data_IF_925091967169
#
_entry.id   IF_925091967169
#
_cell.length_a   1.000
_cell.length_b   1.000
_cell.length_c   1.000
_cell.angle_alpha   90.00
_cell.angle_beta   90.00
_cell.angle_gamma   90.00
#
_symmetry.space_group_name_H-M   'P 1'
#
loop_
_entity.id
_entity.type
_entity.pdbx_description
1 polymer ?
#
# COMPACT_ATOMS: atom_id res chain seq x y z
N UNK A 1 14.29 -2.53 -4.22
CA UNK A 1 15.57 -2.85 -3.88
C UNK A 1 17.03 -2.35 -4.46
N UNK A 2 18.13 -1.66 -4.14
CA UNK A 2 19.12 -1.33 -4.52
C UNK A 2 20.35 -2.35 -4.24
N UNK A 3 20.66 -2.55 -5.29
CA UNK A 3 22.13 -3.33 -4.71
C UNK A 3 23.05 -2.86 -6.03
N UNK A 4 24.76 -3.26 -5.00
CA UNK A 4 25.32 -2.36 -6.25
C UNK A 4 25.50 -1.24 -6.67
N UNK A 5 24.66 -0.41 -6.16
CA UNK A 5 24.27 1.25 -6.10
C UNK A 5 23.47 1.28 -7.42
N UNK A 6 22.37 -0.03 -7.89
CA UNK A 6 21.24 0.21 -8.77
C UNK A 6 20.27 -0.07 -8.27
N UNK A 7 19.09 0.48 -8.84
CA UNK A 7 18.00 -0.06 -8.23
C UNK A 7 17.14 -1.25 -9.41
N UNK A 8 16.75 -2.39 -8.82
CA UNK A 8 16.92 -3.31 -8.80
C UNK A 8 14.69 -3.90 -8.58
N UNK A 9 13.83 -3.83 -9.66
CA UNK A 9 12.75 -4.43 -9.49
C UNK A 9 12.37 -5.99 -9.01
N UNK A 10 12.76 -6.48 -7.80
CA UNK A 10 12.45 -7.81 -7.81
C UNK A 10 10.76 -8.94 -7.64
N UNK A 11 10.88 -9.46 -7.99
CA UNK A 11 9.85 -10.81 -8.42
C UNK A 11 8.94 -11.70 -6.90
N UNK A 12 8.06 -11.61 -6.85
CA UNK A 12 7.82 -12.61 -5.79
C UNK A 12 7.96 -14.47 -6.58
N UNK A 13 8.05 -15.17 -5.66
CA UNK A 13 8.15 -16.49 -5.79
C UNK A 13 7.33 -17.01 -7.14
N UNK A 14 6.28 -16.27 -7.50
CA UNK A 14 5.34 -16.43 -9.04
C UNK A 14 6.03 -16.18 -9.91
N UNK A 15 7.18 -15.32 -9.98
CA UNK A 15 7.49 -14.19 -10.88
C UNK A 15 6.71 -12.63 -11.08
N UNK A 16 5.71 -12.27 -9.97
CA UNK A 16 5.13 -10.84 -10.05
C UNK A 16 5.76 -9.88 -9.83
N UNK A 17 6.03 -8.95 -10.55
CA UNK A 17 6.97 -7.58 -10.29
C UNK A 17 5.61 -6.60 -9.79
N UNK A 18 4.84 -6.46 -9.48
CA UNK A 18 3.68 -6.08 -8.45
C UNK A 18 2.86 -6.61 -7.90
N UNK A 19 2.64 -6.89 -6.50
CA UNK A 19 1.48 -7.07 -5.43
C UNK A 19 0.59 -6.04 -5.48
N UNK A 20 -0.70 -6.52 -5.93
CA UNK A 20 -1.90 -6.09 -5.93
C UNK A 20 -2.55 -5.38 -4.13
N UNK A 21 -2.64 -4.18 -4.07
CA UNK A 21 -2.78 -4.12 -2.67
C UNK A 21 -4.59 -4.32 -2.35
N UNK A 22 -4.64 -5.97 -2.03
CA UNK A 22 -5.52 -6.64 -1.64
C UNK A 22 -5.34 -7.50 -0.86
N UNK A 23 -6.21 -7.61 0.19
CA UNK A 23 -5.40 -8.74 1.73
C UNK A 23 -7.21 -9.03 1.56
N UNK A 24 -6.57 -10.27 2.42
CA UNK A 24 -7.40 -11.48 2.48
C UNK A 24 -7.50 -12.11 3.92
N UNK A 25 -8.50 -12.10 4.88
CA UNK A 25 -8.17 -12.68 6.04
C UNK A 25 -8.62 -14.19 6.23
N UNK A 26 -7.77 -15.18 5.98
CA UNK A 26 -8.64 -16.69 6.23
C UNK A 26 -8.92 -17.16 7.47
N UNK A 27 -9.09 -15.89 8.29
CA UNK A 27 -8.82 -16.63 9.73
C UNK A 27 -7.56 -16.67 10.42
N UNK A 28 -8.15 -16.89 11.94
CA UNK A 28 -6.45 -16.91 13.14
C UNK A 28 -5.22 -16.43 12.88
N UNK A 29 -4.88 -14.99 12.75
CA UNK A 29 -4.06 -14.77 12.22
C UNK A 29 -3.61 -14.28 10.61
N UNK A 30 -4.10 -15.49 9.86
CA UNK A 30 -3.20 -15.85 8.42
C UNK A 30 -4.16 -14.71 7.00
N UNK A 31 -3.12 -13.91 6.69
CA UNK A 31 -3.22 -13.16 5.40
C UNK A 31 -3.12 -13.68 4.34
N UNK A 32 -3.73 -13.69 3.30
CA UNK A 32 -3.53 -13.46 1.47
C UNK A 32 -2.92 -12.13 1.47
N UNK A 33 -2.26 -12.06 0.57
CA UNK A 33 -1.79 -10.50 0.07
C UNK A 33 -1.52 -11.14 -1.47
N UNK A 34 -2.06 -9.91 -2.68
CA UNK A 34 -1.49 -9.72 -3.74
C UNK A 34 -2.51 -10.22 -4.70
N UNK A 35 -2.08 -11.20 -5.82
CA UNK A 35 -2.54 -11.54 -6.90
C UNK A 35 -3.56 -12.76 -6.51
N UNK A 36 -3.19 -13.44 -5.39
CA UNK A 36 -3.75 -14.26 -4.16
C UNK A 36 -5.63 -14.26 -3.87
N UNK A 37 -4.94 -12.97 -3.28
CA UNK A 37 -6.17 -12.56 -2.26
C UNK A 37 -7.36 -11.43 -3.70
N UNK A 38 -6.21 -10.82 -4.30
CA UNK A 38 -7.14 -10.41 -5.39
C UNK A 38 -8.05 -11.28 -6.29
N UNK A 39 -7.86 -12.70 -6.27
CA UNK A 39 -8.82 -13.56 -6.96
C UNK A 39 -10.11 -14.32 -5.95
N UNK A 40 -9.76 -14.01 -4.57
CA UNK A 40 -10.41 -13.91 -3.90
C UNK A 40 -11.89 -13.12 -3.46
N UNK A 41 -11.62 -11.87 -4.35
CA UNK A 41 -13.14 -10.74 -3.99
C UNK A 41 -13.89 -10.56 -4.50
N UNK A 42 -13.94 -12.02 -5.20
CA UNK A 42 -15.44 -12.18 -5.44
C UNK A 42 -16.19 -13.71 -5.06
N UNK A 43 -14.83 -14.54 -4.48
CA UNK A 43 -15.38 -15.64 -4.06
C UNK A 43 -15.80 -15.70 -2.42
N UNK A 44 -14.67 -14.67 -1.96
CA UNK A 44 -14.59 -14.11 -0.48
C UNK A 44 -14.97 -12.90 0.17
N UNK A 45 -15.35 -11.88 -0.85
CA UNK A 45 -15.84 -10.55 -0.54
C UNK A 45 -15.64 -9.39 1.23
N UNK A 46 -16.21 -10.80 2.15
CA UNK A 46 -16.42 -10.13 3.28
C UNK A 46 -15.43 -10.54 3.89
N UNK A 47 -14.07 -11.29 3.62
CA UNK A 47 -12.62 -11.73 3.98
C UNK A 47 -12.00 -10.69 3.32
N UNK A 48 -12.22 -9.89 2.23
CA UNK A 48 -11.12 -9.34 1.01
C UNK A 48 -11.69 -7.72 1.03
N UNK A 49 -9.99 -7.32 1.49
CA UNK A 49 -10.63 -6.20 1.47
C UNK A 49 -8.89 -5.40 0.64
N UNK A 50 -9.53 -4.04 -0.16
CA UNK A 50 -8.95 -3.49 -1.68
C UNK A 50 -8.90 -1.98 -1.43
N UNK A 51 -8.17 -1.51 -1.90
CA UNK A 51 -8.15 -0.15 -2.19
C UNK A 51 -8.11 0.94 -0.78
N UNK A 52 -7.41 0.44 0.45
CA UNK A 52 -7.07 1.12 1.67
C UNK A 52 -6.55 2.05 1.30
N UNK A 53 -5.42 2.32 0.12
CA UNK A 53 -4.92 3.65 0.19
C UNK A 53 -6.06 4.86 -0.41
N UNK A 54 -7.38 4.84 -0.87
CA UNK A 54 -8.15 5.78 -0.70
C UNK A 54 -8.63 6.17 1.18
N UNK A 55 -8.68 5.60 1.90
CA UNK A 55 -8.75 5.18 3.42
C UNK A 55 -8.16 5.65 4.10
N UNK A 56 -6.93 5.26 3.94
CA UNK A 56 -5.72 5.81 4.86
C UNK A 56 -5.84 6.91 5.25
N UNK A 57 -5.33 6.94 6.61
CA UNK A 57 -5.15 9.08 7.25
C UNK A 57 -6.60 9.63 7.37
N UNK A 58 -7.84 9.18 6.92
CA UNK A 58 -8.99 9.35 6.50
C UNK A 58 -9.99 9.41 7.65
N UNK A 59 -10.39 10.96 8.21
CA UNK A 59 -11.87 10.87 8.80
C UNK A 59 -12.86 9.96 8.02
N UNK A 60 -14.06 9.62 9.07
CA UNK A 60 -15.03 8.42 8.29
C UNK A 60 -16.04 9.38 7.25
N UNK A 61 -16.25 10.59 7.94
CA UNK A 61 -17.24 11.88 7.15
C UNK A 61 -16.41 12.26 5.77
N UNK A 62 -15.15 12.15 5.47
CA UNK A 62 -15.32 12.27 4.28
C UNK A 62 -15.75 12.07 3.02
N UNK A 63 -15.80 12.77 1.68
CA UNK A 63 -16.58 12.56 1.23
C UNK A 63 -15.89 10.91 0.30
N UNK A 64 -14.69 10.87 -0.14
CA UNK A 64 -13.87 10.18 -0.79
C UNK A 64 -14.06 8.37 0.33
N UNK A 65 -14.68 8.76 1.92
CA UNK A 65 -14.62 7.14 2.78
C UNK A 65 -16.62 7.16 2.36
N UNK A 66 -17.12 8.05 2.28
CA UNK A 66 -18.60 8.29 2.10
C UNK A 66 -18.64 7.36 0.72
N UNK A 67 -18.19 7.64 -0.49
CA UNK A 67 -18.25 7.00 -2.02
C UNK A 67 -17.77 5.69 -2.00
N UNK A 68 -16.29 5.21 -1.08
CA UNK A 68 -16.05 3.81 -0.97
C UNK A 68 -17.45 3.09 0.10
N UNK A 69 -17.77 3.59 1.20
CA UNK A 69 -18.80 2.96 1.78
C UNK A 69 -20.41 2.73 0.73
N UNK A 70 -20.51 3.62 -0.18
CA UNK A 70 -21.48 3.20 -1.29
C UNK A 70 -21.17 1.97 -2.12
N UNK A 71 -19.72 1.60 -2.72
CA UNK A 71 -19.22 1.24 -3.25
C UNK A 71 -18.18 -0.40 -2.75
N UNK A 72 -17.34 -0.56 -1.83
CA UNK A 72 -17.28 -1.79 -1.38
C UNK A 72 -17.66 -2.57 -1.08
N UNK A 73 -17.25 -3.87 -1.74
CA UNK A 73 -17.86 -5.48 -1.28
C UNK A 73 -17.50 -5.46 0.14
N UNK A 74 -16.93 -5.12 1.05
CA UNK A 74 -16.89 -5.33 2.33
C UNK A 74 -17.06 -3.83 3.43
N UNK A 75 -17.43 -4.54 4.59
CA UNK A 75 -17.89 -3.05 5.25
C UNK A 75 -16.99 -2.36 5.88
N UNK A 76 -17.53 -1.41 5.85
CA UNK A 76 -16.94 0.24 6.05
C UNK A 76 -17.38 0.70 7.44
N UNK A 77 -17.19 1.19 8.73
CA UNK A 77 -17.51 1.87 9.43
C UNK A 77 -16.72 3.02 10.41
N UNK A 78 -17.20 4.14 11.20
CA UNK A 78 -16.51 5.17 11.85
C UNK A 78 -16.06 4.24 13.28
N UNK A 79 -14.98 4.75 13.56
CA UNK A 79 -14.22 4.05 14.68
C UNK A 79 -14.34 4.80 15.86
N UNK A 80 -13.83 4.70 17.18
CA UNK A 80 -14.21 5.36 18.69
C UNK A 80 -13.89 6.83 18.05
N UNK A 81 -12.75 7.17 17.64
CA UNK A 81 -11.70 8.64 17.16
C UNK A 81 -12.16 8.96 16.26
N UNK A 82 -13.54 8.51 15.60
CA UNK A 82 -14.00 9.14 14.22
C UNK A 82 -13.05 9.00 12.63
N UNK A 83 -12.46 8.19 12.74
CA UNK A 83 -12.13 7.54 11.95
C UNK A 83 -12.18 6.46 11.36
N UNK A 84 -11.42 5.74 10.14
CA UNK A 84 -12.48 4.29 9.47
C UNK A 84 -11.07 3.30 9.77
N UNK A 85 -12.30 2.26 9.63
CA UNK A 85 -12.60 0.78 10.22
C UNK A 85 -13.01 0.24 8.68
N UNK A 86 -12.74 -0.74 8.63
CA UNK A 86 -12.76 -1.83 7.19
C UNK A 86 -13.33 -3.00 7.92
N UNK A 87 -13.99 -3.71 7.53
CA UNK A 87 -14.25 -5.34 8.06
C UNK A 87 -13.56 -6.42 7.31
N UNK A 88 -12.75 -7.18 8.02
CA UNK A 88 -11.86 -8.18 7.29
C UNK A 88 -12.43 -9.92 7.74
N UNK A 89 -13.30 -10.53 7.21
CA UNK A 89 -13.25 -11.98 8.05
C UNK A 89 -13.90 -11.74 9.63
N UNK A 90 -14.85 -10.85 9.53
CA UNK A 90 -15.59 -10.87 10.95
C UNK A 90 -14.99 -9.89 12.17
N UNK A 91 -13.47 -9.50 11.74
CA UNK A 91 -12.49 -8.49 12.73
C UNK A 91 -12.52 -7.34 11.98
N UNK A 92 -12.14 -5.97 12.80
CA UNK A 92 -12.13 -4.69 12.09
C UNK A 92 -11.03 -4.29 12.18
N UNK A 93 -10.45 -3.57 11.04
CA UNK A 93 -9.16 -3.08 11.05
C UNK A 93 -8.82 -1.68 10.74
N UNK A 94 -7.77 -0.78 11.02
CA UNK A 94 -7.93 0.40 10.56
C UNK A 94 -6.74 0.12 9.10
N UNK A 95 -7.16 1.15 8.03
CA UNK A 95 -6.62 1.39 6.93
C UNK A 95 -5.05 1.28 7.14
N UNK A 96 -4.76 1.38 7.79
CA UNK A 96 -3.51 2.11 8.36
C UNK A 96 -3.05 0.54 8.61
N UNK A 97 -3.61 -1.05 9.71
CA UNK A 97 -3.14 -2.19 9.76
C UNK A 97 -3.32 -2.83 8.64
N UNK A 98 -4.23 -2.63 7.57
CA UNK A 98 -4.50 -3.36 6.27
C UNK A 98 -3.00 -3.39 5.36
N UNK A 99 -2.83 -1.24 5.30
CA UNK A 99 -1.46 -1.24 4.63
C UNK A 99 -0.52 -2.15 5.32
N UNK A 100 -0.17 -1.84 6.49
CA UNK A 100 1.15 -2.98 7.01
C UNK A 100 1.28 -4.24 6.57
N UNK A 101 -0.02 -4.84 6.26
CA UNK A 101 0.08 -6.62 6.73
C UNK A 101 0.53 -6.46 5.05
N UNK A 102 0.17 -5.26 3.57
CA UNK A 102 0.68 -5.44 2.34
C UNK A 102 1.97 -4.81 2.35
N UNK A 103 3.15 -4.16 3.32
CA UNK A 103 4.04 -3.63 3.45
C UNK A 103 4.75 -5.22 4.02
N UNK A 104 4.35 -5.71 4.67
CA UNK A 104 5.17 -6.82 5.65
C UNK A 104 5.48 -8.12 4.60
N UNK A 105 4.13 -8.21 3.49
CA UNK A 105 5.01 -8.68 1.90
C UNK A 105 5.53 -7.94 1.61
N UNK A 106 5.57 -7.01 0.86
CA UNK A 106 6.48 -6.71 0.56
C UNK A 106 7.79 -6.86 0.83
N UNK A 107 8.18 -6.81 2.13
CA UNK A 107 9.41 -7.19 3.04
C UNK A 107 9.54 -8.04 3.01
N UNK A 108 9.04 -9.11 2.65
CA UNK A 108 9.33 -10.23 3.07
C UNK A 108 9.23 -11.06 1.33
N UNK A 109 9.33 -10.58 0.38
CA UNK A 109 9.25 -10.60 -1.02
C UNK A 109 11.08 -10.69 -1.28
N UNK A 110 10.88 -9.31 -0.67
CA UNK A 110 12.54 -8.72 -0.72
C UNK A 110 13.61 -8.96 0.25
N UNK A 111 13.14 -9.29 1.02
CA UNK A 111 14.59 -10.44 2.19
C UNK A 111 14.56 -11.62 1.55
N UNK A 112 13.21 -12.38 0.94
CA UNK A 112 13.43 -13.79 0.25
C UNK A 112 14.23 -13.54 -1.07
N UNK A 113 14.61 -12.16 -1.45
CA UNK A 113 14.96 -12.30 -2.55
C UNK A 113 16.54 -11.71 -3.06
N UNK A 114 16.98 -10.81 -1.69
CA UNK A 114 18.16 -10.54 -1.08
C UNK A 114 18.85 -11.75 -0.63
N UNK A 115 18.24 -12.34 0.55
CA UNK A 115 18.70 -13.44 1.33
C UNK A 115 19.38 -12.50 2.66
N UNK A 116 18.84 -11.42 2.98
CA UNK A 116 18.97 -11.20 4.53
C UNK A 116 18.34 -9.95 4.49
N UNK A 117 18.18 -9.36 5.82
CA UNK A 117 17.20 -9.17 6.41
C UNK A 117 16.75 -7.68 6.37
N UNK A 118 15.92 -6.86 5.93
CA UNK A 118 15.64 -5.82 5.37
C UNK A 118 14.74 -4.21 6.70
N UNK A 119 15.18 -3.41 7.26
CA UNK A 119 14.98 -2.69 7.87
C UNK A 119 14.42 -1.41 7.81
N UNK A 120 14.75 -0.59 6.42
CA UNK A 120 14.76 0.23 6.03
C UNK A 120 13.59 0.45 4.88
N UNK A 121 13.35 1.42 4.31
CA UNK A 121 12.45 1.91 3.34
C UNK A 121 12.63 3.49 2.73
N UNK A 122 12.15 3.12 1.54
CA UNK A 122 11.34 4.58 1.03
C UNK A 122 10.45 3.99 0.38
N UNK A 123 9.53 5.13 1.00
CA UNK A 123 7.65 4.75 0.32
C UNK A 123 7.32 5.91 -0.57
N UNK A 124 6.83 5.72 -1.42
CA UNK A 124 6.42 6.32 -2.71
C UNK A 124 4.65 7.02 -2.23
N UNK A 125 3.93 8.30 -2.10
CA UNK A 125 2.58 8.77 -2.03
C UNK A 125 1.95 9.49 -2.81
N UNK A 126 1.05 9.33 -2.68
CA UNK A 126 0.00 10.59 -4.22
C UNK A 126 0.73 11.94 -3.37
N UNK A 127 1.35 13.30 -4.10
CA UNK A 127 1.50 14.16 -4.22
C UNK A 127 0.13 15.04 -3.40
N UNK A 128 -1.13 14.41 -3.48
CA UNK A 128 -2.07 15.63 -3.29
C UNK A 128 -2.28 14.99 -1.31
N UNK A 129 -1.66 13.43 -0.95
CA UNK A 129 -1.47 13.49 0.38
C UNK A 129 -1.49 14.57 1.25
N UNK A 130 -2.88 14.65 2.48
CA UNK A 130 -2.12 15.24 3.56
C UNK A 130 -1.42 15.11 4.49
N UNK A 131 -1.15 15.89 5.47
CA UNK A 131 -0.40 15.42 6.52
C UNK A 131 -1.26 14.23 7.56
N UNK A 132 -2.44 13.58 7.72
CA UNK A 132 -2.71 12.54 8.11
C UNK A 132 -2.82 11.62 7.03
N UNK A 133 -2.43 11.59 6.09
CA UNK A 133 -2.71 10.30 5.46
C UNK A 133 -0.86 9.77 5.22
N UNK A 134 -0.29 10.87 5.49
CA UNK A 134 1.31 10.43 5.24
C UNK A 134 1.97 10.18 6.45
N UNK A 135 1.50 10.49 8.04
CA UNK A 135 1.19 10.20 9.09
C UNK A 135 0.81 8.41 9.40
N UNK A 136 -0.01 8.55 8.80
CA UNK A 136 -0.37 6.95 8.92
C UNK A 136 0.25 5.91 8.21
N UNK A 137 1.05 6.51 6.80
CA UNK A 137 1.44 5.75 5.75
C UNK A 137 2.68 5.03 6.57
N UNK A 138 3.32 5.90 7.29
CA UNK A 138 4.39 5.78 8.40
C UNK A 138 4.43 5.12 9.29
N UNK A 139 3.35 4.79 10.03
CA UNK A 139 2.90 4.29 11.00
C UNK A 139 2.33 2.65 10.49
N UNK A 140 2.08 2.99 9.58
CA UNK A 140 1.64 1.31 8.55
C UNK A 140 3.09 0.81 8.49
N UNK A 141 4.33 1.56 7.70
CA UNK A 141 5.61 1.18 7.80
C UNK A 141 6.02 0.72 8.88
N UNK A 142 6.03 1.52 10.31
CA UNK A 142 6.50 0.93 11.28
C UNK A 142 6.01 -0.15 12.17
N UNK A 143 4.35 -0.33 11.52
CA UNK A 143 3.96 -1.65 12.13
C UNK A 143 4.49 -2.62 11.43
N UNK A 144 5.29 -2.49 10.07
CA UNK A 144 5.11 -3.37 8.87
C UNK A 144 6.46 -3.98 9.15
N UNK A 145 7.72 -3.39 10.66
CA UNK A 145 9.01 -3.39 11.15
C UNK A 145 9.91 -3.15 10.22
N UNK A 146 9.51 -1.46 9.15
CA UNK A 146 10.45 -0.85 8.51
C UNK A 146 10.04 0.63 8.90
N UNK A 147 11.49 0.48 9.25
CA UNK A 147 11.96 2.37 9.13
C UNK A 147 11.71 3.02 7.94
N UNK A 148 10.59 4.09 7.67
CA UNK A 148 10.87 4.52 6.34
C UNK A 148 11.28 5.76 6.37
N UNK A 149 12.85 5.84 6.34
CA UNK A 149 13.46 7.06 5.90
C UNK A 149 13.22 8.21 5.19
N UNK A 150 12.08 7.53 4.25
CA UNK A 150 11.45 9.22 3.49
C UNK A 150 10.21 8.65 3.05
N UNK A 151 9.46 9.56 2.94
CA UNK A 151 8.04 9.76 1.97
C UNK A 151 8.32 10.68 0.73
N UNK A 152 8.17 10.28 -0.60
CA UNK A 152 8.88 10.71 -2.04
C UNK A 152 7.16 10.64 -2.55
N UNK A 153 6.87 11.66 -3.44
CA UNK A 153 5.92 12.06 -4.06
C UNK A 153 5.99 11.01 -5.27
N UNK A 154 5.05 10.16 -5.71
CA UNK A 154 4.77 9.30 -6.77
C UNK A 154 5.46 9.92 -7.86
N UNK A 155 4.78 11.15 -8.27
CA UNK A 155 5.26 11.42 -9.83
C UNK A 155 6.41 12.24 -9.61
N UNK A 156 6.99 12.66 -8.36
CA UNK A 156 9.01 12.66 -8.30
C UNK A 156 9.60 11.50 -8.44
N UNK A 157 8.92 10.55 -7.70
CA UNK A 157 9.66 9.24 -7.68
C UNK A 157 10.02 8.57 -9.24
N UNK A 158 8.86 8.69 -10.28
CA UNK A 158 8.53 8.85 -11.38
C UNK A 158 9.59 9.31 -12.40
N UNK A 159 9.63 10.90 -11.67
CA UNK A 159 10.69 11.97 -12.76
C UNK A 159 11.96 11.78 -12.14
N UNK A 160 12.47 10.96 -11.20
CA UNK A 160 13.78 10.67 -10.74
C UNK A 160 14.18 9.27 -11.59
N UNK A 161 13.26 8.61 -11.43
CA UNK A 161 13.37 7.11 -12.64
C UNK A 161 13.34 7.10 -14.07
N UNK A 162 13.25 8.24 -14.53
CA UNK A 162 13.24 8.43 -15.62
C UNK A 162 14.74 9.40 -15.71
N UNK A 163 14.81 10.56 -15.21
CA UNK A 163 16.10 11.17 -15.09
C UNK A 163 17.44 10.49 -14.70
N UNK A 164 17.58 9.60 -14.51
CA UNK A 164 18.84 8.73 -14.48
C UNK A 164 19.35 8.08 -15.39
N UNK A 165 18.70 8.20 -16.23
CA UNK A 165 19.06 7.34 -18.06
C UNK A 165 18.82 8.90 -18.60
N UNK A 166 19.18 10.22 -18.09
CA UNK A 166 18.83 11.55 -19.17
C UNK A 166 19.90 12.95 -18.44
N UNK A 167 21.11 13.29 -19.05
CA UNK A 167 21.61 13.51 -18.77
C UNK A 167 21.37 15.46 -19.40
N UNK A 168 20.94 15.64 -19.79
CA UNK A 168 20.24 17.08 -20.54
C UNK A 168 19.20 17.96 -19.24
N UNK A 169 19.21 18.68 -19.03
CA UNK A 169 18.33 19.88 -18.43
C UNK A 169 16.75 20.03 -19.38
N UNK A 170 15.82 18.92 -18.77
CA UNK A 170 14.66 18.73 -19.71
C UNK A 170 13.22 19.42 -18.67
N UNK A 171 12.60 19.60 -19.80
CA UNK A 171 11.08 20.10 -18.31
C UNK A 171 9.99 18.43 -19.00
N UNK A 172 9.80 17.59 -17.52
CA UNK A 172 9.14 16.23 -17.61
C UNK A 172 7.85 16.59 -17.70
N UNK A 173 6.77 16.22 -18.12
CA UNK A 173 5.39 15.85 -17.40
C UNK A 173 4.94 14.41 -17.30
N UNK A 174 4.66 14.48 -15.85
CA UNK A 174 4.28 13.06 -14.91
C UNK A 174 2.89 12.87 -15.48
N UNK A 175 2.14 11.71 -15.83
CA UNK A 175 1.05 11.50 -16.16
C UNK A 175 0.58 9.99 -15.28
N UNK A 176 0.52 10.15 -14.18
CA UNK A 176 -0.32 8.62 -13.52
C UNK A 176 -1.65 8.77 -13.73
N UNK A 177 -1.76 7.46 -14.03
CA UNK A 177 -3.57 6.91 -13.74
C UNK A 177 -3.09 4.94 -13.85
N UNK A 178 -3.39 5.41 -12.81
CA UNK A 178 -3.45 3.88 -11.60
C UNK A 178 -4.95 3.41 -11.47
N UNK A 179 -4.50 2.17 -10.57
CA UNK A 179 -6.68 1.65 -10.55
C UNK A 179 -6.90 2.21 -9.02
N UNK A 180 -5.93 2.91 -8.22
CA UNK A 180 -6.29 3.63 -7.27
C UNK A 180 -6.60 4.83 -6.97
N UNK A 181 -5.63 5.54 -7.87
CA UNK A 181 -5.70 7.24 -7.72
C UNK A 181 -5.47 7.44 -9.22
#
# INVERSE_FOLDING_TARGET
>A
VVTDDKPMVLKDAKGYTVIPSCVCNKGDGHYVVGQAAKSLVLTSPERTVYGVKRLIGRKFDSPEVQEAVQNASYDIRQSSDGMVEVEMGGEWFSPMEVSSIILQVAKEVAETAIGEPISEAVITVPAYFNHSQRAATLEAARLAGLECERLINEPTAAALAFGFNHKEDQAIVIFDLGGGT
#
